data_IF_569462787839
#
_entry.id   IF_569462787839
#
_cell.length_a   1.000
_cell.length_b   1.000
_cell.length_c   1.000
_cell.angle_alpha   90.00
_cell.angle_beta   90.00
_cell.angle_gamma   90.00
#
_symmetry.space_group_name_H-M   'P 1'
#
loop_
_entity.id
_entity.type
_entity.pdbx_description
1 polymer ?
#
# COMPACT_ATOMS: atom_id res chain seq x y z
N UNK A 1 -18.87 -26.84 1.74
CA UNK A 1 -17.56 -26.52 1.17
C UNK A 1 -16.27 -26.55 1.90
N UNK A 2 -15.44 -27.59 1.19
CA UNK A 2 -14.04 -27.60 1.85
C UNK A 2 -13.26 -26.34 1.89
N UNK A 3 -13.06 -26.13 3.13
CA UNK A 3 -12.21 -24.78 3.86
C UNK A 3 -10.56 -25.13 3.22
N UNK A 4 -10.08 -26.05 2.40
CA UNK A 4 -8.85 -26.35 2.10
C UNK A 4 -8.74 -26.10 0.50
N UNK A 5 -7.56 -25.39 -0.03
CA UNK A 5 -7.61 -24.79 -1.37
C UNK A 5 -6.79 -26.29 -2.19
N UNK A 6 -6.94 -26.52 -2.99
CA UNK A 6 -6.82 -27.35 -4.14
C UNK A 6 -4.83 -27.38 -3.87
N UNK A 7 -4.33 -26.55 -3.56
CA UNK A 7 -3.05 -26.34 -3.98
C UNK A 7 -2.48 -26.22 -2.03
N UNK A 8 -1.54 -26.89 -1.56
CA UNK A 8 -1.24 -26.23 -0.28
C UNK A 8 0.42 -26.54 -0.60
N UNK A 9 1.03 -25.53 0.44
CA UNK A 9 2.61 -25.87 0.89
C UNK A 9 2.28 -26.89 2.10
N UNK A 10 3.35 -27.76 2.06
CA UNK A 10 3.73 -28.72 2.97
C UNK A 10 3.76 -28.26 4.46
N UNK A 11 3.16 -28.82 5.50
CA UNK A 11 3.02 -28.49 6.85
C UNK A 11 2.22 -27.24 7.04
N UNK A 12 1.53 -27.00 5.92
CA UNK A 12 -0.03 -26.17 6.39
C UNK A 12 -1.19 -27.22 6.40
N UNK A 13 -1.70 -27.57 7.07
CA UNK A 13 -2.76 -28.88 7.59
C UNK A 13 -3.58 -27.87 7.69
N UNK A 14 -4.19 -27.74 8.53
CA UNK A 14 -5.42 -26.61 8.94
C UNK A 14 -6.53 -25.45 8.04
N UNK A 15 -7.35 -25.75 8.18
CA UNK A 15 -8.97 -25.42 7.91
C UNK A 15 -8.07 -23.35 7.49
N UNK A 16 -8.70 -22.99 6.45
CA UNK A 16 -8.72 -21.39 6.04
C UNK A 16 -9.35 -20.89 7.41
N UNK A 17 -8.93 -19.68 7.70
CA UNK A 17 -9.75 -18.63 8.38
C UNK A 17 -10.32 -17.58 7.58
N UNK A 18 -11.56 -17.24 8.24
CA UNK A 18 -11.97 -15.52 7.39
C UNK A 18 -11.21 -15.11 8.23
N UNK A 19 -11.18 -14.12 7.92
CA UNK A 19 -10.37 -12.38 9.14
C UNK A 19 -11.31 -11.65 8.09
N UNK A 20 -11.54 -10.29 8.92
CA UNK A 20 -11.87 -9.34 7.71
C UNK A 20 -10.34 -8.38 7.91
N UNK A 21 -10.15 -7.37 6.82
CA UNK A 21 -8.97 -6.61 6.42
C UNK A 21 -8.50 -6.14 7.54
N UNK A 22 -9.54 -5.38 8.96
CA UNK A 22 -9.01 -4.85 10.19
C UNK A 22 -8.21 -5.65 10.72
N UNK A 23 -8.56 -6.69 10.75
CA UNK A 23 -7.77 -7.57 11.62
C UNK A 23 -5.93 -8.04 11.02
N UNK A 24 -5.57 -7.67 9.99
CA UNK A 24 -4.62 -7.67 9.12
C UNK A 24 -3.98 -7.34 8.95
N UNK A 25 -4.20 -5.60 9.63
CA UNK A 25 -3.22 -4.36 8.92
C UNK A 25 -4.22 -3.26 9.20
N UNK A 26 -3.78 -2.39 9.17
CA UNK A 26 -4.61 -0.48 9.46
C UNK A 26 -4.54 -0.38 8.16
N UNK A 27 -6.22 0.66 7.87
CA UNK A 27 -6.46 0.71 6.46
C UNK A 27 -6.48 2.24 6.56
N UNK A 28 -5.86 2.94 6.00
CA UNK A 28 -6.19 4.31 5.20
C UNK A 28 -5.96 5.09 4.44
N UNK A 29 -7.04 5.70 3.77
CA UNK A 29 -6.83 6.30 2.26
C UNK A 29 -5.39 7.38 2.63
N UNK A 30 -5.30 7.82 1.18
CA UNK A 30 -4.19 8.74 0.88
C UNK A 30 -4.55 10.26 1.26
N UNK A 31 -3.83 11.24 0.89
CA UNK A 31 -3.52 12.27 0.80
C UNK A 31 -3.14 13.01 -0.09
N UNK A 32 -3.36 13.97 -0.89
CA UNK A 32 -2.70 14.74 -1.86
C UNK A 32 -2.59 16.48 -1.21
N UNK A 33 -1.26 16.76 -1.13
CA UNK A 33 -1.12 17.95 -0.48
C UNK A 33 -1.13 18.80 -1.37
N UNK A 34 -1.26 20.42 -1.39
CA UNK A 34 -1.75 21.49 -2.14
C UNK A 34 -1.03 21.39 -3.35
N UNK A 35 -1.84 20.84 -4.38
CA UNK A 35 -1.00 20.97 -5.84
C UNK A 35 -0.28 21.74 -6.62
N UNK A 36 -0.96 23.43 -5.85
CA UNK A 36 -0.76 24.34 -6.62
C UNK A 36 0.88 25.03 -5.91
N UNK A 37 1.19 24.64 -4.70
CA UNK A 37 2.38 24.64 -4.17
C UNK A 37 3.24 23.54 -4.36
N UNK A 38 4.07 23.97 -5.61
CA UNK A 38 5.18 22.74 -5.77
C UNK A 38 6.03 22.71 -4.96
N UNK A 39 6.45 23.56 -3.84
CA UNK A 39 7.36 23.26 -2.97
C UNK A 39 6.93 21.79 -2.01
N UNK A 40 5.66 21.58 -2.17
CA UNK A 40 5.00 20.58 -1.44
C UNK A 40 5.80 19.19 -2.29
N UNK A 41 6.32 18.93 -3.54
CA UNK A 41 6.53 18.25 -4.71
C UNK A 41 8.12 18.55 -4.69
N UNK A 42 8.68 17.24 -5.25
CA UNK A 42 10.14 17.07 -5.52
C UNK A 42 10.75 16.13 -6.61
N UNK A 43 11.47 16.48 -7.62
CA UNK A 43 12.04 15.24 -7.89
C UNK A 43 12.53 14.03 -7.47
N UNK A 44 13.16 14.65 -6.38
CA UNK A 44 13.94 13.64 -4.73
C UNK A 44 13.59 13.66 -3.69
N UNK A 45 13.39 12.96 -2.70
CA UNK A 45 13.14 12.06 -1.89
C UNK A 45 11.56 10.79 -1.34
N UNK A 46 10.59 11.45 -0.94
CA UNK A 46 9.78 9.99 -1.19
C UNK A 46 8.73 9.48 -2.04
N UNK A 47 8.33 8.93 -3.10
CA UNK A 47 7.85 8.44 -3.61
C UNK A 47 6.33 8.89 -3.34
N UNK A 48 5.67 9.70 -4.35
CA UNK A 48 4.30 9.89 -4.30
C UNK A 48 3.36 9.54 -5.21
N UNK A 49 2.42 8.01 -5.00
CA UNK A 49 1.44 7.46 -6.08
C UNK A 49 0.34 7.54 -6.29
N UNK A 50 0.30 7.76 -7.68
CA UNK A 50 -0.86 8.36 -8.33
C UNK A 50 -1.54 6.27 -8.67
N UNK A 51 -2.97 6.45 -8.54
CA UNK A 51 -3.32 5.14 -9.80
C UNK A 51 -3.24 4.70 -11.15
N UNK A 52 -2.48 5.96 -11.80
CA UNK A 52 -1.48 5.59 -12.87
C UNK A 52 -0.39 5.12 -12.79
N UNK A 53 0.50 5.29 -11.74
CA UNK A 53 1.61 5.01 -11.59
C UNK A 53 1.82 3.10 -11.22
N UNK A 54 0.55 3.00 -10.83
CA UNK A 54 0.66 1.32 -10.79
C UNK A 54 0.38 0.31 -11.40
N UNK A 55 1.37 0.44 -11.74
CA UNK A 55 1.56 -0.93 -12.87
C UNK A 55 2.40 -1.74 -12.88
N UNK A 56 2.97 -2.13 -11.59
CA UNK A 56 3.88 -3.03 -11.57
C UNK A 56 2.94 -3.72 -9.68
N UNK A 57 3.38 -5.45 -9.59
CA UNK A 57 3.20 -5.96 -8.00
C UNK A 57 4.32 -5.39 -7.05
N UNK A 58 5.06 -4.40 -6.98
CA UNK A 58 6.13 -3.57 -6.36
C UNK A 58 5.73 -2.19 -6.48
N UNK A 59 6.50 -1.51 -6.20
CA UNK A 59 6.97 0.21 -6.49
C UNK A 59 7.75 0.37 -5.45
N UNK A 60 9.08 0.87 -6.11
CA UNK A 60 9.99 1.38 -5.31
C UNK A 60 10.29 3.00 -5.56
N UNK A 61 10.04 3.42 -6.35
CA UNK A 61 9.89 4.99 -7.07
C UNK A 61 8.87 5.67 -7.64
N UNK A 62 8.64 6.65 -7.89
CA UNK A 62 7.59 7.01 -8.84
C UNK A 62 7.97 8.55 -9.54
N UNK A 63 7.74 8.98 -10.21
CA UNK A 63 7.79 10.30 -11.61
C UNK A 63 7.90 11.55 -10.82
N UNK A 64 6.87 11.66 -10.03
CA UNK A 64 6.97 12.62 -9.26
C UNK A 64 6.90 11.85 -7.00
N UNK A 65 7.95 12.95 -6.77
CA UNK A 65 7.94 12.59 -4.95
C UNK A 65 7.56 14.06 -4.52
N UNK A 66 7.13 13.75 -2.71
CA UNK A 66 7.39 14.01 -1.65
C UNK A 66 8.66 14.68 -1.28
N UNK A 67 8.15 16.15 -1.65
CA UNK A 67 9.56 16.89 -0.54
C UNK A 67 9.52 16.94 0.91
N UNK A 68 10.32 17.63 1.83
CA UNK A 68 10.42 17.34 3.39
C UNK A 68 9.32 18.18 3.86
N UNK A 69 8.71 19.19 3.35
CA UNK A 69 7.53 20.15 3.38
C UNK A 69 6.40 19.39 3.28
N UNK A 70 6.50 18.23 1.56
CA UNK A 70 5.15 17.94 1.73
C UNK A 70 4.59 16.62 2.50
N UNK A 71 5.52 15.97 2.64
CA UNK A 71 5.95 15.25 3.67
C UNK A 71 4.83 15.37 5.15
N UNK A 72 5.67 16.36 5.86
CA UNK A 72 5.04 17.18 7.02
C UNK A 72 3.37 17.15 7.09
N UNK A 73 2.71 17.16 5.58
CA UNK A 73 1.44 17.31 5.50
C UNK A 73 0.87 16.47 4.60
N UNK A 74 1.66 15.14 4.19
CA UNK A 74 1.22 13.52 3.70
C UNK A 74 1.03 12.45 4.72
N UNK A 75 -0.13 11.62 4.13
CA UNK A 75 0.18 10.26 5.16
C UNK A 75 1.15 9.65 4.39
N UNK A 76 2.66 9.42 4.99
CA UNK A 76 3.31 8.74 5.35
C UNK A 76 3.30 7.41 5.12
N UNK A 77 3.76 6.33 4.76
CA UNK A 77 3.35 4.84 5.07
C UNK A 77 4.59 4.28 4.95
N UNK A 78 5.08 3.12 6.18
CA UNK A 78 6.48 2.60 5.92
C UNK A 78 6.42 1.32 4.51
N UNK A 79 7.72 1.25 4.28
CA UNK A 79 7.96 -0.01 3.21
C UNK A 79 7.02 -1.48 3.65
N UNK A 80 6.40 -2.36 2.66
CA UNK A 80 5.84 -3.44 3.60
C UNK A 80 4.30 -3.17 3.00
N UNK A 81 4.17 -1.76 3.48
CA UNK A 81 2.13 -1.39 2.59
C UNK A 81 1.89 -1.32 0.94
N UNK A 82 0.45 -2.11 1.41
CA UNK A 82 0.15 -2.50 0.16
C UNK A 82 -1.39 -1.51 0.25
N UNK A 83 -1.04 -0.83 -1.56
CA UNK A 83 -2.01 0.11 -1.97
C UNK A 83 -2.89 -0.54 -2.61
N UNK A 84 -4.29 -0.41 -2.62
CA UNK A 84 -5.02 -0.86 -3.75
C UNK A 84 -6.02 0.35 -4.25
N UNK A 85 -6.10 0.36 -5.33
CA UNK A 85 -6.85 2.01 -5.78
C UNK A 85 -8.58 1.30 -5.35
N UNK A 86 -9.21 2.45 -5.35
CA UNK A 86 -10.51 2.42 -4.47
C UNK A 86 -11.64 2.88 -5.71
N UNK A 87 -10.90 4.17 -6.47
CA UNK A 87 -11.65 5.10 -7.61
C UNK A 87 -11.47 5.00 -8.94
N UNK A 88 -12.11 4.91 -9.80
CA UNK A 88 -12.25 4.62 -11.18
C UNK A 88 -10.98 3.53 -11.97
N UNK A 89 -9.85 3.50 -11.32
CA UNK A 89 -9.42 2.09 -11.49
C UNK A 89 -9.44 0.88 -10.63
N UNK A 90 -10.43 0.76 -10.37
CA UNK A 90 -10.91 -0.37 -8.95
C UNK A 90 -10.00 -1.62 -9.11
N UNK A 91 -9.26 -1.88 -7.68
CA UNK A 91 -8.55 -3.31 -7.45
C UNK A 91 -7.20 -2.93 -7.88
N UNK A 92 -6.70 -2.36 -8.96
CA UNK A 92 -5.02 -2.12 -8.95
C UNK A 92 -4.48 -1.70 -7.84
N UNK A 93 -3.66 -3.25 -7.66
CA UNK A 93 -2.84 -3.44 -6.04
C UNK A 93 -1.07 -3.44 -7.10
N UNK A 94 -0.70 -2.89 -5.58
CA UNK A 94 1.27 -2.69 -5.49
C UNK A 94 1.77 -2.89 -4.10
N UNK A 95 2.62 -3.04 -3.69
CA UNK A 95 3.35 -2.68 -2.32
C UNK A 95 4.44 -2.17 -2.29
N UNK A 96 4.29 -1.24 -1.85
CA UNK A 96 5.67 -0.24 -1.43
C UNK A 96 6.58 -0.60 -0.83
N UNK A 97 7.83 -0.84 -1.22
CA UNK A 97 8.94 -1.21 -1.17
C UNK A 97 9.84 -0.29 -0.39
N UNK A 98 9.51 1.15 -0.32
CA UNK A 98 10.15 1.98 0.07
C UNK A 98 9.22 2.61 0.98
N UNK A 99 9.67 3.69 2.28
CA UNK A 99 8.68 4.71 2.83
C UNK A 99 8.28 5.75 1.19
N UNK A 100 6.84 5.61 1.42
CA UNK A 100 5.78 6.40 0.44
C UNK A 100 5.02 7.14 1.03
N UNK A 101 4.22 7.67 0.02
CA UNK A 101 3.05 8.52 -0.10
C UNK A 101 2.14 8.53 -0.98
N UNK A 102 0.65 8.53 -1.25
CA UNK A 102 -0.01 8.26 -2.01
C UNK A 102 -1.20 8.98 -2.28
N UNK A 103 -2.07 9.29 -3.48
CA UNK A 103 -2.96 10.21 -3.21
C UNK A 103 -4.52 9.84 -3.04
N UNK A 104 -5.69 10.15 -2.71
CA UNK A 104 -6.82 9.50 -2.07
C UNK A 104 -7.69 8.99 -2.87
N UNK A 105 -6.84 8.40 -4.22
CA UNK A 105 -7.72 7.35 -4.35
C UNK A 105 -7.32 6.13 -4.38
N UNK A 106 -6.18 6.30 -3.78
CA UNK A 106 -5.68 4.56 -2.79
C UNK A 106 -6.05 4.70 -1.62
N UNK A 107 -6.59 3.13 -1.40
CA UNK A 107 -6.58 2.85 0.46
C UNK A 107 -5.35 2.21 0.29
N UNK A 108 -4.26 2.15 1.51
CA UNK A 108 -3.33 0.77 1.49
C UNK A 108 -3.78 0.18 2.87
N UNK A 109 -3.37 -0.97 3.13
CA UNK A 109 -3.04 -1.90 3.93
C UNK A 109 -1.78 -1.72 4.50
N UNK A 110 -1.76 -1.30 5.80
CA UNK A 110 0.04 -1.36 6.74
C UNK A 110 -0.33 -2.56 7.09
N UNK A 111 0.29 -3.61 6.77
CA UNK A 111 0.22 -5.07 7.81
C UNK A 111 0.46 -4.66 9.21
N UNK A 112 -0.08 -5.84 9.87
CA UNK A 112 0.51 -5.77 11.52
C UNK A 112 1.91 -7.00 11.68
N UNK A 113 2.85 -6.54 11.92
CA UNK A 113 3.76 -6.99 12.55
C UNK A 113 4.02 -8.42 12.95
N UNK A 114 2.28 -8.56 13.86
CA UNK A 114 1.97 -9.61 13.95
C UNK A 114 1.82 -10.87 13.36
N UNK A 115 0.75 -10.68 12.67
CA UNK A 115 0.85 -11.18 11.61
C UNK A 115 1.41 -11.58 10.09
N UNK A 116 3.01 -11.20 9.96
CA UNK A 116 3.49 -11.65 9.39
C UNK A 116 4.15 -13.01 9.44
N UNK A 117 4.34 -13.17 10.64
CA UNK A 117 4.57 -15.17 10.56
C UNK A 117 3.44 -15.95 9.93
N UNK A 118 2.45 -15.65 9.52
CA UNK A 118 1.59 -16.82 9.14
C UNK A 118 2.00 -16.90 7.74
N UNK A 119 3.25 -16.34 6.77
CA UNK A 119 3.04 -16.73 5.44
C UNK A 119 4.88 -17.35 5.40
N UNK A 120 5.27 -17.91 6.88
CA UNK A 120 6.67 -18.77 6.93
C UNK A 120 5.97 -20.43 7.55
#
# INVERSE_FOLDING_TARGET
MSKTPKLRFPGFTDDWEQRTLGEVGEIVTGSTPPTHDLTNYSDEGSPWITPTDITSQTIFDSPRKISPKGESISRMVPAGTILVTSIASIGKNTMLTVRGSFNQQINAVIPNKKMIHIFC
#
